data_IF_952941182100
#
_entry.id   IF_952941182100
#
_cell.length_a   1.000
_cell.length_b   1.000
_cell.length_c   1.000
_cell.angle_alpha   90.00
_cell.angle_beta   90.00
_cell.angle_gamma   90.00
#
_symmetry.space_group_name_H-M   'P 1'
#
loop_
_entity.id
_entity.type
_entity.pdbx_description
1 polymer ?
#
# COMPACT_ATOMS: atom_id res chain seq x y z
N UNK A 1 22.66 -9.86 25.31
CA UNK A 1 22.11 -10.30 24.14
C UNK A 1 20.69 -9.74 23.71
N UNK A 2 19.94 -9.13 24.25
CA UNK A 2 18.63 -8.81 23.92
C UNK A 2 18.78 -8.00 22.34
N UNK A 3 20.11 -6.91 22.85
CA UNK A 3 20.05 -6.24 21.01
C UNK A 3 20.49 -6.98 20.05
N UNK A 4 21.57 -8.08 19.89
CA UNK A 4 21.74 -8.72 19.49
C UNK A 4 20.42 -9.63 18.59
N UNK A 5 19.60 -10.15 19.33
CA UNK A 5 18.75 -10.73 19.01
C UNK A 5 17.78 -9.76 17.91
N UNK A 6 17.25 -8.79 18.47
CA UNK A 6 16.87 -7.34 18.39
C UNK A 6 17.11 -7.07 16.36
N UNK A 7 18.36 -7.21 16.62
CA UNK A 7 19.12 -6.59 15.23
C UNK A 7 18.45 -8.15 14.15
N UNK A 8 19.02 -9.15 14.36
CA UNK A 8 18.65 -10.23 13.48
C UNK A 8 17.43 -10.26 13.07
N UNK A 9 16.36 -10.08 14.12
CA UNK A 9 15.15 -9.75 13.86
C UNK A 9 14.47 -9.06 13.04
N UNK A 10 15.18 -7.43 13.00
CA UNK A 10 15.06 -6.40 12.01
C UNK A 10 15.61 -6.58 11.11
N UNK A 11 16.62 -7.64 10.62
CA UNK A 11 17.25 -8.06 9.52
C UNK A 11 16.43 -9.03 8.64
N UNK A 12 15.58 -9.76 9.52
CA UNK A 12 15.14 -10.89 8.93
C UNK A 12 14.05 -10.05 8.33
N UNK A 13 13.30 -9.07 9.60
CA UNK A 13 12.15 -8.31 8.74
C UNK A 13 12.30 -7.75 7.52
N UNK A 14 13.24 -6.93 7.66
CA UNK A 14 13.96 -5.73 6.46
C UNK A 14 13.64 -6.70 5.03
N UNK A 15 14.27 -7.95 5.39
CA UNK A 15 14.54 -9.06 3.54
C UNK A 15 13.25 -9.80 3.88
N UNK A 16 12.45 -9.82 4.76
CA UNK A 16 11.06 -10.70 4.29
C UNK A 16 10.06 -9.86 3.35
N UNK A 17 10.24 -8.45 4.82
CA UNK A 17 9.34 -6.79 3.52
C UNK A 17 10.04 -6.85 2.23
N UNK A 18 11.18 -6.42 2.00
CA UNK A 18 11.71 -6.85 0.49
C UNK A 18 11.03 -7.33 -0.50
N UNK A 19 10.91 -8.66 -0.04
CA UNK A 19 10.98 -9.86 -0.81
C UNK A 19 8.77 -9.98 -0.65
N UNK A 20 8.43 -9.54 -0.28
CA UNK A 20 7.01 -9.68 -0.16
C UNK A 20 6.53 -8.16 -1.15
N UNK A 21 7.26 -7.81 -1.02
CA UNK A 21 6.58 -5.69 -1.77
C UNK A 21 6.96 -6.17 -3.12
N UNK A 22 8.25 -7.10 -3.09
CA UNK A 22 8.61 -7.42 -5.04
C UNK A 22 7.69 -8.35 -5.34
N UNK A 23 7.14 -8.99 -4.54
CA UNK A 23 6.18 -9.56 -5.35
C UNK A 23 4.97 -9.32 -5.46
N UNK A 24 4.49 -8.30 -4.71
CA UNK A 24 3.13 -7.10 -4.84
C UNK A 24 4.04 -6.48 -5.98
N UNK A 25 4.35 -5.79 -6.55
CA UNK A 25 4.95 -4.90 -7.60
C UNK A 25 5.25 -5.78 -8.99
N UNK A 26 5.21 -7.75 -9.37
CA UNK A 26 5.81 -7.92 -9.83
C UNK A 26 4.27 -8.67 -10.21
N UNK A 27 3.39 -8.56 -9.32
CA UNK A 27 1.88 -9.04 -9.43
C UNK A 27 1.27 -8.35 -10.20
N UNK A 28 1.40 -6.76 -9.68
CA UNK A 28 0.73 -5.62 -10.17
C UNK A 28 1.64 -5.01 -12.05
N UNK A 29 2.90 -5.72 -12.29
CA UNK A 29 3.49 -5.60 -13.46
C UNK A 29 3.23 -6.75 -14.53
N UNK A 30 3.02 -7.75 -13.97
CA UNK A 30 2.23 -8.95 -14.46
C UNK A 30 0.76 -8.70 -15.02
N UNK A 31 -0.16 -8.23 -14.17
CA UNK A 31 -1.19 -8.03 -14.37
C UNK A 31 -1.33 -7.00 -15.43
N UNK A 32 -0.94 -5.92 -15.19
CA UNK A 32 -0.65 -4.66 -16.38
C UNK A 32 -0.25 -5.13 -17.67
N UNK A 33 1.02 -6.15 -17.64
CA UNK A 33 1.22 -6.60 -18.80
C UNK A 33 -0.21 -7.29 -19.75
N UNK A 34 -1.17 -8.04 -18.88
CA UNK A 34 -1.74 -8.49 -19.28
C UNK A 34 -3.03 -7.99 -19.70
N UNK A 35 -3.73 -6.57 -19.38
CA UNK A 35 -3.88 -5.37 -19.44
C UNK A 35 -3.58 -5.04 -20.87
N UNK A 36 -2.92 -4.78 -21.00
CA UNK A 36 -1.66 -4.47 -22.65
C UNK A 36 -2.36 -5.43 -23.44
N UNK A 37 -1.71 -6.69 -23.09
CA UNK A 37 -1.80 -7.26 -24.70
C UNK A 37 -3.06 -7.89 -24.09
N UNK A 38 -4.16 -8.15 -23.77
CA UNK A 38 -5.39 -8.89 -23.94
C UNK A 38 -6.69 -8.22 -23.69
N UNK A 39 -6.27 -6.70 -23.31
CA UNK A 39 -7.30 -5.85 -22.64
C UNK A 39 -8.13 -5.98 -21.51
N UNK A 40 -7.68 -6.69 -20.42
CA UNK A 40 -8.42 -7.05 -19.12
C UNK A 40 -7.25 -7.89 -18.26
N UNK A 41 -7.25 -7.59 -16.72
CA UNK A 41 -6.22 -7.73 -16.32
C UNK A 41 -7.11 -9.08 -15.56
N UNK A 42 -6.12 -10.58 -16.11
CA UNK A 42 -6.31 -11.76 -15.70
C UNK A 42 -6.30 -11.82 -14.28
N UNK A 43 -5.17 -11.66 -13.47
CA UNK A 43 -4.61 -12.05 -12.29
C UNK A 43 -5.02 -11.22 -11.05
N UNK A 44 -5.04 -9.83 -11.53
CA UNK A 44 -6.24 -9.10 -10.91
C UNK A 44 -7.63 -8.54 -11.11
N UNK A 45 -8.64 -9.47 -11.91
CA UNK A 45 -9.58 -8.97 -12.52
C UNK A 45 -10.85 -8.04 -11.86
N UNK A 46 -10.45 -7.59 -10.02
CA UNK A 46 -10.97 -6.21 -9.35
C UNK A 46 -10.96 -5.15 -10.29
N UNK A 47 -9.19 -4.47 -10.60
CA UNK A 47 -9.03 -3.89 -11.67
C UNK A 47 -10.08 -3.11 -12.63
N UNK A 48 -10.65 -4.30 -13.51
CA UNK A 48 -11.41 -4.12 -14.33
C UNK A 48 -12.51 -3.55 -14.17
N UNK A 49 -13.12 -3.65 -13.26
CA UNK A 49 -13.67 -2.15 -12.50
C UNK A 49 -13.88 -0.92 -12.83
N UNK A 50 -12.51 -0.37 -13.17
CA UNK A 50 -12.09 0.82 -13.72
C UNK A 50 -12.96 1.33 -15.07
N UNK A 51 -13.53 0.28 -15.71
CA UNK A 51 -14.19 0.02 -17.24
C UNK A 51 -15.77 1.03 -16.75
N UNK A 52 -16.02 0.69 -15.86
CA UNK A 52 -17.38 1.69 -14.74
C UNK A 52 -16.94 3.15 -14.06
N UNK A 53 -17.46 3.47 -15.42
CA UNK A 53 -16.23 4.71 -15.34
C UNK A 53 -17.86 5.33 -14.30
N UNK A 54 -17.66 6.34 -13.17
CA UNK A 54 -18.77 6.77 -12.20
C UNK A 54 -18.86 8.54 -12.39
N UNK A 55 -20.23 8.23 -12.65
CA UNK A 55 -20.86 9.63 -13.48
C UNK A 55 -20.73 10.99 -12.71
N UNK A 56 -20.18 12.08 -13.29
CA UNK A 56 -20.39 13.40 -12.43
C UNK A 56 -21.20 14.19 -12.38
N UNK A 57 -21.69 14.17 -13.34
CA UNK A 57 -23.11 14.59 -14.02
C UNK A 57 -24.44 15.35 -13.57
N UNK A 58 -25.38 15.19 -14.65
CA UNK A 58 -26.74 14.62 -14.90
C UNK A 58 -27.10 13.58 -15.13
N UNK A 59 -27.29 12.90 -13.82
CA UNK A 59 -28.15 11.38 -14.14
C UNK A 59 -29.12 10.49 -15.50
N UNK A 60 -28.17 10.09 -16.06
CA UNK A 60 -29.31 9.47 -17.36
C UNK A 60 -29.09 8.06 -17.27
N UNK A 61 -29.48 7.56 -18.47
CA UNK A 61 -29.64 6.15 -18.86
C UNK A 61 -28.31 5.50 -19.14
N UNK A 62 -27.43 6.02 -19.26
CA UNK A 62 -25.94 5.67 -19.52
C UNK A 62 -25.40 5.15 -18.19
N UNK A 63 -25.39 6.29 -17.47
CA UNK A 63 -25.48 6.18 -15.72
C UNK A 63 -25.84 4.66 -14.91
N UNK A 64 -27.10 4.77 -15.75
CA UNK A 64 -28.35 3.39 -14.83
C UNK A 64 -27.16 2.27 -15.37
N UNK A 65 -26.97 2.42 -16.53
CA UNK A 65 -26.48 1.18 -17.57
C UNK A 65 -25.01 0.73 -17.19
N UNK A 66 -23.85 1.81 -16.71
CA UNK A 66 -22.54 1.21 -15.90
C UNK A 66 -22.83 1.21 -14.40
N UNK A 67 -23.55 2.03 -14.16
CA UNK A 67 -23.70 1.03 -12.45
C UNK A 67 -24.42 -0.26 -12.06
N UNK A 68 -25.20 -0.87 -13.38
CA UNK A 68 -26.14 -1.97 -13.18
C UNK A 68 -25.02 -3.10 -13.78
N UNK A 69 -24.14 -2.88 -15.20
CA UNK A 69 -22.75 -3.14 -15.00
C UNK A 69 -21.85 -4.08 -14.07
N UNK A 70 -21.30 -2.80 -13.34
CA UNK A 70 -20.52 -2.59 -12.14
C UNK A 70 -21.28 -4.08 -10.93
N UNK A 71 -22.54 -3.70 -11.11
CA UNK A 71 -22.98 -4.54 -9.85
C UNK A 71 -23.30 -5.80 -10.24
N UNK A 72 -23.36 -6.28 -11.66
CA UNK A 72 -22.94 -7.27 -12.21
C UNK A 72 -21.76 -8.04 -12.41
N UNK A 73 -21.09 -7.22 -12.68
CA UNK A 73 -19.56 -7.60 -12.65
C UNK A 73 -18.85 -7.80 -11.28
N UNK A 74 -19.51 -6.90 -10.33
CA UNK A 74 -19.01 -7.52 -8.45
C UNK A 74 -19.93 -8.72 -7.97
N UNK A 75 -20.82 -9.05 -8.92
CA UNK A 75 -21.52 -10.74 -8.41
C UNK A 75 -20.63 -11.51 -9.13
N UNK A 76 -20.21 -11.37 -10.60
CA UNK A 76 -19.70 -12.40 -10.73
C UNK A 76 -18.20 -12.58 -10.09
N UNK A 77 -17.45 -11.18 -9.91
CA UNK A 77 -16.09 -12.00 -9.16
C UNK A 77 -16.04 -12.71 -7.91
N UNK A 78 -17.13 -12.31 -6.99
CA UNK A 78 -17.88 -13.00 -5.94
C UNK A 78 -18.42 -14.60 -6.56
N UNK A 79 -19.07 -15.26 -7.54
CA UNK A 79 -19.04 -16.27 -7.69
C UNK A 79 -17.95 -16.77 -8.12
N UNK A 80 -16.97 -16.02 -8.48
CA UNK A 80 -15.88 -16.75 -9.22
C UNK A 80 -14.92 -16.63 -8.30
N UNK A 81 -14.91 -16.94 -6.95
CA UNK A 81 -13.99 -16.39 -5.63
C UNK A 81 -13.04 -15.61 -5.98
N UNK A 82 -13.01 -14.30 -7.20
CA UNK A 82 -12.27 -13.22 -7.27
C UNK A 82 -13.14 -11.99 -6.38
N UNK A 83 -14.06 -12.23 -5.31
CA UNK A 83 -14.47 -11.12 -4.75
C UNK A 83 -13.45 -10.52 -3.56
N UNK A 84 -15.01 -9.94 -2.52
CA UNK A 84 -13.97 -9.74 -1.61
C UNK A 84 -12.89 -10.72 -0.64
N UNK A 85 -13.38 -11.94 -0.89
CA UNK A 85 -12.16 -13.14 -0.23
C UNK A 85 -11.61 -13.89 -0.83
N UNK A 86 -10.77 -12.81 -2.18
CA UNK A 86 -9.51 -12.77 -2.80
C UNK A 86 -8.46 -13.29 -2.26
N UNK A 87 -7.80 -14.56 -1.92
CA UNK A 87 -6.36 -14.88 -1.29
C UNK A 87 -5.16 -13.62 -1.74
N UNK A 88 -5.38 -13.40 -3.48
CA UNK A 88 -4.16 -12.48 -3.60
C UNK A 88 -4.53 -11.44 -3.42
N UNK A 89 -5.75 -10.63 -3.63
CA UNK A 89 -5.88 -9.22 -3.07
C UNK A 89 -5.33 -8.95 -1.21
N UNK A 90 -5.68 -10.25 -0.52
CA UNK A 90 -5.47 -10.04 0.96
C UNK A 90 -3.72 -10.24 0.85
N UNK A 91 -3.25 -10.79 0.34
CA UNK A 91 -1.80 -10.98 -0.15
C UNK A 91 -1.47 -9.48 -0.02
N UNK A 92 -1.79 -8.82 -1.28
CA UNK A 92 -1.29 -7.40 -1.76
C UNK A 92 -1.16 -6.64 -0.78
N UNK A 93 -2.70 -6.24 0.19
CA UNK A 93 -3.56 -5.70 1.07
C UNK A 93 -2.11 -6.18 2.58
N UNK A 94 -2.29 -6.68 3.05
CA UNK A 94 -1.52 -7.52 3.73
C UNK A 94 0.32 -6.68 4.34
N UNK A 95 0.41 -7.37 2.79
CA UNK A 95 2.16 -6.86 2.73
C UNK A 95 2.61 -5.81 2.15
N UNK A 96 1.56 -5.15 1.49
CA UNK A 96 1.59 -3.66 1.35
C UNK A 96 1.02 -2.47 2.48
N UNK A 97 0.65 -3.36 3.10
CA UNK A 97 0.46 -2.43 4.77
C UNK A 97 1.08 -2.93 5.96
N UNK A 98 2.26 -4.05 5.74
CA UNK A 98 3.50 -4.30 6.57
C UNK A 98 4.17 -3.08 6.02
N UNK A 99 4.85 -3.28 5.17
CA UNK A 99 5.59 -2.84 4.34
C UNK A 99 5.77 -1.46 4.40
N UNK A 100 4.43 -0.95 4.03
CA UNK A 100 4.19 0.85 4.70
C UNK A 100 4.48 1.25 5.75
N UNK A 101 4.59 0.47 6.68
CA UNK A 101 5.07 0.66 7.97
C UNK A 101 6.81 0.41 8.34
N UNK A 102 7.61 0.25 7.35
CA UNK A 102 9.01 0.39 6.99
C UNK A 102 9.09 1.94 7.04
N UNK A 103 8.42 2.86 6.56
CA UNK A 103 8.61 4.10 6.44
C UNK A 103 8.80 4.92 7.89
N UNK A 104 7.99 4.36 8.74
CA UNK A 104 7.78 5.21 10.16
C UNK A 104 9.11 4.66 10.89
N UNK A 105 9.22 2.90 10.60
CA UNK A 105 10.16 2.31 11.31
C UNK A 105 11.75 2.81 11.32
N UNK A 106 11.67 3.10 9.67
CA UNK A 106 13.25 3.79 8.93
C UNK A 106 13.33 4.95 9.58
N UNK A 107 12.66 5.97 10.32
CA UNK A 107 12.21 7.08 10.29
C UNK A 107 12.78 6.96 11.91
N UNK A 108 12.08 6.52 12.94
CA UNK A 108 12.22 5.95 13.98
C UNK A 108 13.80 5.44 14.25
N UNK A 109 14.52 4.83 13.22
CA UNK A 109 16.15 4.34 13.95
C UNK A 109 16.67 5.52 13.39
N UNK A 110 16.37 6.10 12.37
CA UNK A 110 17.13 7.31 11.80
C UNK A 110 17.02 8.14 13.30
N UNK A 111 15.90 8.72 13.69
CA UNK A 111 15.83 10.02 14.99
C UNK A 111 16.78 9.30 16.02
N UNK A 112 16.50 7.80 16.53
CA UNK A 112 17.29 7.55 17.43
C UNK A 112 18.69 6.85 17.48
N UNK A 113 19.39 7.35 16.05
CA UNK A 113 20.26 6.77 15.83
C UNK A 113 20.91 5.32 15.63
N UNK A 114 20.14 4.42 15.98
CA UNK A 114 20.48 3.37 16.49
C UNK A 114 21.24 2.36 15.56
N UNK A 115 22.57 2.17 15.68
CA UNK A 115 23.94 1.81 14.99
C UNK A 115 23.51 0.30 14.08
N UNK A 116 22.81 0.67 13.21
CA UNK A 116 22.42 -0.59 12.25
C UNK A 116 23.37 -0.92 10.77
N UNK A 117 23.16 -1.84 9.96
CA UNK A 117 23.88 -1.67 9.12
C UNK A 117 22.88 -0.91 7.77
N UNK A 118 23.81 -0.50 6.97
CA UNK A 118 23.48 0.78 6.34
C UNK A 118 22.31 0.40 5.38
N UNK A 119 22.60 -0.91 5.10
CA UNK A 119 21.72 -1.66 4.02
C UNK A 119 20.26 -1.84 4.44
N UNK A 120 20.14 -2.46 5.91
CA UNK A 120 19.09 -2.23 6.33
C UNK A 120 17.58 -1.56 6.58
N UNK A 121 19.08 0.08 6.63
CA UNK A 121 17.97 1.14 6.38
C UNK A 121 17.62 1.16 5.12
N UNK A 122 18.78 1.16 3.86
CA UNK A 122 17.93 1.09 2.49
C UNK A 122 16.83 0.63 2.21
N UNK A 123 16.67 -0.64 2.82
CA UNK A 123 15.84 -1.86 2.67
C UNK A 123 14.40 -1.50 3.03
N UNK A 124 14.46 -1.06 4.23
CA UNK A 124 13.48 -0.40 4.94
C UNK A 124 12.74 1.08 3.88
N UNK A 125 13.56 1.75 4.15
CA UNK A 125 13.06 3.32 2.65
C UNK A 125 12.44 2.57 1.79
N UNK A 126 13.36 1.74 0.58
CA UNK A 126 12.91 1.14 -0.63
C UNK A 126 11.70 0.49 -0.74
N UNK A 127 11.35 -0.30 0.21
CA UNK A 127 9.78 -1.47 0.61
C UNK A 127 8.96 -0.60 0.75
N UNK A 128 9.46 0.83 2.04
CA UNK A 128 8.26 1.46 1.99
C UNK A 128 7.93 2.83 0.71
N UNK A 129 9.14 2.89 0.23
CA UNK A 129 8.42 3.57 -1.17
C UNK A 129 8.36 2.98 -2.05
N UNK A 130 8.06 1.76 -2.39
CA UNK A 130 7.49 0.85 -3.33
C UNK A 130 5.45 0.46 -2.57
N UNK A 131 5.48 0.70 -1.69
CA UNK A 131 4.10 0.54 -0.70
C UNK A 131 3.47 1.76 -1.10
N UNK A 132 4.23 2.60 -1.12
CA UNK A 132 3.35 4.10 -1.45
C UNK A 132 3.05 4.11 -3.10
N UNK A 133 4.01 3.59 -3.80
CA UNK A 133 3.92 3.77 -5.26
C UNK A 133 3.17 2.44 -5.35
N UNK A 134 2.96 1.48 -5.19
CA UNK A 134 1.78 0.99 -5.24
C UNK A 134 0.55 1.30 -5.03
N UNK A 135 0.46 1.84 -3.86
CA UNK A 135 -0.81 2.54 -3.35
C UNK A 135 -1.65 3.41 -4.35
N UNK A 136 -0.25 4.58 -4.79
CA UNK A 136 -0.75 5.34 -5.51
C UNK A 136 -1.19 4.93 -6.89
N UNK A 137 -0.31 3.95 -7.44
CA UNK A 137 -0.70 3.77 -8.96
C UNK A 137 -2.35 3.02 -8.77
N UNK A 138 -2.34 2.12 -7.87
CA UNK A 138 -4.09 1.33 -7.68
C UNK A 138 -4.90 2.83 -7.35
N UNK A 139 -4.59 3.64 -6.99
CA UNK A 139 -5.63 4.71 -6.71
C UNK A 139 -5.75 5.40 -7.89
N UNK A 140 -5.34 6.14 -8.42
CA UNK A 140 -4.77 6.98 -9.84
C UNK A 140 -5.51 5.83 -10.99
N UNK A 141 -5.52 4.85 -10.87
CA UNK A 141 -5.68 3.73 -11.89
C UNK A 141 -7.42 3.59 -11.99
N UNK A 142 -8.12 3.69 -10.77
CA UNK A 142 -9.26 3.58 -10.14
C UNK A 142 -10.16 4.60 -10.43
N UNK A 143 -9.25 5.90 -10.27
CA UNK A 143 -10.00 7.11 -9.96
C UNK A 143 -10.94 7.49 -11.13
N UNK A 144 -12.33 8.13 -10.36
CA UNK A 144 -13.79 8.27 -11.33
C UNK A 144 -14.18 7.18 -11.82
N UNK A 145 -14.35 5.85 -11.16
CA UNK A 145 -15.08 4.53 -11.75
C UNK A 145 -15.91 4.21 -10.48
N UNK A 146 -17.22 3.86 -11.05
CA UNK A 146 -18.00 3.09 -9.53
C UNK A 146 -17.41 1.94 -9.28
N UNK A 147 -16.40 1.24 -9.44
CA UNK A 147 -15.02 0.42 -8.86
C UNK A 147 -14.21 0.90 -7.47
N UNK A 148 -14.22 2.27 -7.71
CA UNK A 148 -13.54 2.93 -6.59
C UNK A 148 -14.15 2.58 -5.04
N UNK A 149 -15.28 2.49 -5.31
CA UNK A 149 -15.79 2.20 -3.27
C UNK A 149 -15.72 0.44 -2.95
N UNK A 150 -15.67 -0.33 -4.49
CA UNK A 150 -15.70 -1.60 -4.46
C UNK A 150 -13.69 -1.89 -4.36
N UNK A 151 -13.56 -1.44 -4.39
CA UNK A 151 -11.51 -1.30 -4.61
C UNK A 151 -10.83 -1.29 -3.05
N UNK A 152 -11.83 0.50 -2.62
CA UNK A 152 -11.69 0.58 -1.02
C UNK A 152 -12.27 -0.33 0.00
N UNK A 153 -12.85 -0.95 -0.16
CA UNK A 153 -13.70 -2.10 0.51
C UNK A 153 -12.23 -3.39 0.26
N UNK A 154 -12.13 -3.55 -0.45
CA UNK A 154 -11.15 -4.66 -1.09
C UNK A 154 -9.85 -4.48 -0.58
N UNK A 155 -9.31 -3.43 -0.81
CA UNK A 155 -8.06 -3.26 -0.72
C UNK A 155 -7.92 -1.49 -0.18
N UNK A 156 -7.89 -1.37 1.48
CA UNK A 156 -8.31 -0.72 2.28
C UNK A 156 -7.19 0.32 2.71
N UNK A 157 -5.88 -0.37 2.47
CA UNK A 157 -4.44 0.31 2.28
C UNK A 157 -4.25 1.41 0.96
N UNK A 158 -5.04 0.64 0.11
CA UNK A 158 -5.03 2.00 -0.83
C UNK A 158 -5.69 3.19 -0.46
N UNK A 159 -6.79 3.22 0.26
CA UNK A 159 -7.84 4.15 0.45
C UNK A 159 -7.25 5.01 2.28
N UNK A 160 -6.35 4.44 2.75
CA UNK A 160 -5.75 5.10 3.60
C UNK A 160 -5.86 6.37 4.14
N UNK A 161 -6.76 7.07 4.85
CA UNK A 161 -7.29 8.76 5.22
C UNK A 161 -6.12 9.13 5.57
N UNK A 162 -5.87 10.49 5.38
CA UNK A 162 -5.34 11.93 6.52
C UNK A 162 -5.70 11.40 8.54
N UNK A 163 -6.41 11.05 8.35
CA UNK A 163 -6.72 10.72 10.00
C UNK A 163 -6.25 9.62 10.23
N UNK A 164 -6.35 8.43 9.57
CA UNK A 164 -4.85 7.09 9.76
C UNK A 164 -3.83 7.43 9.60
N UNK A 165 -3.65 8.23 8.71
CA UNK A 165 -2.07 8.77 9.36
C UNK A 165 -1.50 9.89 10.26
N UNK A 166 -2.71 10.41 10.21
CA UNK A 166 -2.65 11.62 11.34
C UNK A 166 -1.92 10.83 12.83
N UNK A 167 -2.45 10.17 13.45
CA UNK A 167 -1.98 9.21 14.84
C UNK A 167 -0.67 8.79 14.65
N UNK A 168 -0.44 7.99 14.01
CA UNK A 168 1.08 7.67 13.68
C UNK A 168 2.42 8.78 13.15
N UNK A 169 1.89 9.66 12.65
CA UNK A 169 2.51 11.05 12.67
C UNK A 169 2.50 11.94 13.32
N UNK A 170 1.73 11.88 14.49
CA UNK A 170 1.77 12.88 15.70
C UNK A 170 2.64 11.87 16.80
N UNK A 171 2.62 10.71 16.37
CA UNK A 171 3.42 10.01 17.97
C UNK A 171 4.60 10.03 17.24
N UNK A 172 5.48 9.92 15.56
CA UNK A 172 6.77 9.97 15.36
C UNK A 172 6.93 11.57 15.59
N UNK A 173 6.21 12.78 15.51
CA UNK A 173 6.57 13.94 15.90
C UNK A 173 7.06 13.63 17.27
N UNK A 174 6.01 13.18 18.63
CA UNK A 174 6.28 13.43 19.66
C UNK A 174 7.74 12.34 20.04
N UNK A 175 8.19 11.53 19.45
CA UNK A 175 8.71 10.93 19.78
C UNK A 175 10.15 11.29 19.37
N UNK A 176 9.92 12.40 18.16
CA UNK A 176 11.21 12.95 17.90
C UNK A 176 11.91 14.61 18.03
N UNK A 177 10.60 14.77 19.03
CA UNK A 177 10.40 15.68 20.29
C UNK A 177 11.38 15.02 21.27
N UNK A 178 10.94 14.21 21.94
CA UNK A 178 11.53 13.35 23.32
C UNK A 178 12.95 13.02 22.92
N UNK A 179 13.41 12.53 21.44
CA UNK A 179 14.76 12.10 21.60
C UNK A 179 15.48 13.56 20.61
N UNK A 180 14.98 14.34 20.49
CA UNK A 180 15.93 15.97 20.28
C UNK A 180 15.96 16.61 21.87
N UNK A 181 15.31 16.39 22.76
CA UNK A 181 15.35 16.61 24.12
C UNK A 181 16.36 16.17 24.70
N UNK A 182 16.50 14.75 24.67
CA UNK A 182 17.14 13.93 25.36
C UNK A 182 18.67 13.73 24.65
N UNK A 183 18.82 14.09 23.55
CA UNK A 183 20.27 14.37 22.91
C UNK A 183 20.36 15.99 22.41
N UNK A 184 20.45 17.11 22.87
CA UNK A 184 20.36 18.39 22.39
C UNK A 184 21.57 18.52 21.99
N UNK A 185 22.84 18.20 22.18
CA UNK A 185 24.01 18.12 21.18
C UNK A 185 24.40 17.47 20.08
N UNK A 186 24.21 17.14 19.69
CA UNK A 186 24.04 15.65 18.59
C UNK A 186 23.36 16.01 17.79
N UNK A 187 21.88 16.52 17.30
CA UNK A 187 21.42 16.44 15.58
C UNK A 187 21.91 18.24 15.48
N UNK A 188 22.71 17.64 14.86
CA UNK A 188 23.24 18.42 13.93
C UNK A 188 22.43 18.41 12.46
N UNK A 189 21.81 19.31 12.27
CA UNK A 189 20.92 18.84 10.91
C UNK A 189 21.80 19.17 10.07
N UNK A 190 22.16 17.70 9.29
CA UNK A 190 22.81 17.84 8.46
C UNK A 190 21.62 17.53 7.27
N UNK A 191 22.32 18.25 5.93
CA UNK A 191 20.91 18.24 4.93
C UNK A 191 20.99 17.07 4.02
#
# INVERSE_FOLDING_TARGET
MKKKAAKKVLKIYAVCSLVLISCCVCLFAWSGLEKAVYGEFRVLPVLNMAQFESFDGVWDEEADAMLVGAVEYTSQLEESGRGRRDPLWCFINISTAATLCNLPLWYLLRVFKARNDSWVNKVLLIAGVLAMVLIAAVRIYIDHSYGSGEVEYRYPIAYITWRDLFLPALVLFLLTCIAKADNPDKIKDEP
#
